data_IF_867147585565
#
_entry.id   IF_867147585565
#
_cell.length_a   1.000
_cell.length_b   1.000
_cell.length_c   1.000
_cell.angle_alpha   90.00
_cell.angle_beta   90.00
_cell.angle_gamma   90.00
#
_symmetry.space_group_name_H-M   'P 1'
#
loop_
_entity.id
_entity.type
_entity.pdbx_description
1 polymer ?
#
# COMPACT_ATOMS: atom_id res chain seq x y z
N UNK A 1 -3.39 -18.32 -20.58
CA UNK A 1 -3.76 -16.67 -20.61
C UNK A 1 -3.28 -15.73 -19.62
N UNK A 2 -2.91 -15.85 -18.44
CA UNK A 2 -1.95 -14.82 -17.61
C UNK A 2 -0.67 -14.26 -17.65
N UNK A 3 0.17 -15.75 -18.41
CA UNK A 3 1.48 -15.75 -18.27
C UNK A 3 1.73 -14.34 -18.78
N UNK A 4 1.67 -14.18 -20.57
CA UNK A 4 2.05 -13.17 -21.47
C UNK A 4 1.74 -11.91 -20.61
N UNK A 5 0.43 -11.53 -19.97
CA UNK A 5 -0.07 -10.06 -19.24
C UNK A 5 0.75 -10.06 -17.95
N UNK A 6 1.07 -11.37 -17.24
CA UNK A 6 2.27 -11.11 -16.18
C UNK A 6 4.03 -10.78 -16.46
N UNK A 7 4.08 -11.21 -17.50
CA UNK A 7 5.49 -10.97 -18.33
C UNK A 7 5.37 -9.31 -18.63
N UNK A 8 4.11 -9.13 -19.15
CA UNK A 8 4.31 -7.53 -19.64
C UNK A 8 4.14 -7.04 -18.78
N UNK A 9 3.48 -6.82 -17.76
CA UNK A 9 3.25 -6.17 -16.09
C UNK A 9 4.56 -5.93 -15.51
N UNK A 10 5.59 -7.00 -15.60
CA UNK A 10 7.22 -7.31 -15.15
C UNK A 10 7.71 -6.54 -15.60
N UNK A 11 7.46 -6.29 -17.03
CA UNK A 11 8.37 -4.95 -18.00
C UNK A 11 7.98 -3.49 -17.46
N UNK A 12 6.45 -3.60 -17.14
CA UNK A 12 6.62 -1.98 -17.07
C UNK A 12 6.65 -1.52 -15.80
N UNK A 13 7.15 -2.42 -14.92
CA UNK A 13 7.25 -2.01 -13.45
C UNK A 13 8.69 -1.28 -13.69
N UNK A 14 8.25 -0.85 -12.18
CA UNK A 14 10.20 -0.17 -11.70
C UNK A 14 10.68 -0.94 -11.39
N UNK A 15 12.33 -1.29 -11.03
CA UNK A 15 12.85 -2.12 -10.51
C UNK A 15 12.67 -2.22 -8.73
N UNK A 16 12.03 -0.92 -8.18
CA UNK A 16 11.89 -0.93 -7.06
C UNK A 16 10.62 -1.23 -6.87
N UNK A 17 9.88 -1.57 -7.54
CA UNK A 17 8.09 -1.30 -8.20
C UNK A 17 7.70 -2.85 -7.40
N UNK A 18 6.41 -2.91 -7.19
CA UNK A 18 5.52 -3.93 -6.08
C UNK A 18 4.16 -4.23 -7.62
N UNK A 19 3.83 -5.23 -7.27
CA UNK A 19 2.59 -6.15 -7.64
C UNK A 19 1.52 -6.68 -7.12
N UNK A 20 0.48 -6.50 -6.66
CA UNK A 20 -0.36 -7.13 -5.99
C UNK A 20 -1.23 -8.13 -6.66
N UNK A 21 -1.96 -9.27 -6.74
CA UNK A 21 -2.80 -10.32 -7.36
C UNK A 21 -3.91 -10.85 -6.51
N UNK A 22 -4.72 -10.11 -6.67
CA UNK A 22 -6.04 -10.32 -5.96
C UNK A 22 -6.47 -12.03 -6.94
N UNK A 23 -6.67 -13.31 -5.55
CA UNK A 23 -7.22 -13.95 -6.33
C UNK A 23 -7.85 -15.34 -5.39
N UNK A 24 -8.48 -16.18 -5.48
CA UNK A 24 -9.06 -17.00 -4.80
C UNK A 24 -8.76 -18.63 -4.59
N UNK A 25 -8.87 -19.58 -4.19
CA UNK A 25 -8.41 -20.36 -3.31
C UNK A 25 -8.72 -21.37 -4.61
N UNK A 26 -9.27 -21.00 -5.76
CA UNK A 26 -9.26 -21.85 -6.76
C UNK A 26 -8.14 -22.40 -7.73
N UNK A 27 -7.43 -21.23 -7.75
CA UNK A 27 -6.11 -20.86 -8.96
C UNK A 27 -4.99 -20.22 -7.95
N UNK A 28 -5.19 -19.89 -6.61
CA UNK A 28 -4.31 -19.37 -5.82
C UNK A 28 -2.66 -20.17 -6.26
N UNK A 29 -2.49 -21.11 -5.25
CA UNK A 29 -1.62 -22.34 -5.99
C UNK A 29 -1.00 -22.07 -7.34
N UNK A 30 -1.64 -22.20 -8.84
CA UNK A 30 -1.02 -22.17 -9.46
C UNK A 30 -0.69 -20.64 -10.31
N UNK A 31 -1.65 -19.76 -9.79
CA UNK A 31 -1.28 -18.32 -9.51
C UNK A 31 0.47 -18.37 -8.68
N UNK A 32 0.81 -18.63 -7.82
CA UNK A 32 1.69 -18.46 -7.36
C UNK A 32 2.96 -19.09 -8.06
N UNK A 33 2.84 -20.34 -8.12
CA UNK A 33 3.79 -21.16 -9.20
C UNK A 33 4.51 -20.22 -10.47
N UNK A 34 3.13 -19.89 -11.56
CA UNK A 34 3.16 -18.89 -12.29
C UNK A 34 4.34 -18.00 -12.01
N UNK A 35 3.73 -17.04 -11.23
CA UNK A 35 4.37 -15.85 -11.13
C UNK A 35 6.04 -16.04 -10.00
N UNK A 36 6.27 -17.16 -9.13
CA UNK A 36 7.35 -17.46 -9.18
C UNK A 36 8.37 -17.73 -10.49
N UNK A 37 7.85 -18.07 -11.55
CA UNK A 37 8.71 -18.58 -12.96
C UNK A 37 8.94 -17.46 -13.23
N UNK A 38 7.97 -16.57 -13.63
CA UNK A 38 8.10 -14.64 -14.04
C UNK A 38 8.95 -13.92 -12.86
N UNK A 39 8.60 -13.89 -12.08
CA UNK A 39 9.20 -12.37 -11.25
C UNK A 39 10.84 -13.24 -10.74
N UNK A 40 10.69 -14.11 -10.30
CA UNK A 40 11.54 -15.31 -9.30
C UNK A 40 11.29 -15.32 -7.97
N UNK A 41 11.10 -16.48 -7.35
CA UNK A 41 11.04 -16.65 -6.26
C UNK A 41 11.52 -15.91 -5.11
N UNK A 42 12.77 -15.47 -5.60
CA UNK A 42 13.19 -14.49 -4.61
C UNK A 42 12.67 -13.30 -4.16
N UNK A 43 12.12 -12.64 -5.00
CA UNK A 43 11.00 -11.64 -5.30
C UNK A 43 9.65 -11.67 -4.77
N UNK A 44 9.65 -12.66 -4.03
CA UNK A 44 8.39 -12.94 -3.45
C UNK A 44 8.29 -12.03 -2.09
N UNK A 45 7.06 -11.58 -1.89
CA UNK A 45 6.91 -10.82 -0.85
C UNK A 45 6.36 -11.43 0.31
N UNK A 46 5.05 -11.61 -0.15
CA UNK A 46 3.79 -12.27 0.77
C UNK A 46 2.51 -12.65 0.55
N UNK A 47 2.08 -13.86 0.75
CA UNK A 47 0.50 -13.99 0.37
C UNK A 47 -0.18 -13.69 1.83
N UNK A 48 -0.81 -12.28 1.22
CA UNK A 48 -1.76 -11.79 2.38
C UNK A 48 -3.35 -12.47 2.04
N UNK A 49 -3.24 -12.58 3.33
CA UNK A 49 -5.24 -13.76 3.49
C UNK A 49 -5.46 -12.37 4.14
N UNK A 50 -6.92 -12.31 3.07
CA UNK A 50 -8.38 -11.11 3.09
C UNK A 50 -9.71 -11.75 3.86
N UNK A 51 -9.61 -11.51 4.75
CA UNK A 51 -11.34 -11.91 4.96
C UNK A 51 -11.96 -10.92 5.06
N UNK A 52 -13.00 -11.75 3.57
CA UNK A 52 -13.90 -10.77 2.53
C UNK A 52 -15.14 -10.70 3.51
N UNK A 53 -15.49 -11.69 4.26
CA UNK A 53 -16.84 -11.54 4.86
C UNK A 53 -16.95 -12.10 6.61
N UNK A 54 -17.91 -11.78 7.98
CA UNK A 54 -18.00 -11.96 9.06
C UNK A 54 -18.74 -13.32 8.90
N UNK A 55 -17.61 -14.42 9.54
CA UNK A 55 -18.80 -15.17 9.78
C UNK A 55 -19.70 -16.44 8.24
N UNK A 56 -20.28 -17.22 9.07
CA UNK A 56 -21.22 -17.96 8.01
C UNK A 56 -22.31 -16.82 7.68
N UNK A 57 -22.36 -17.23 5.69
CA UNK A 57 -23.93 -16.12 5.60
C UNK A 57 -25.25 -17.15 6.13
N UNK A 58 -26.41 -16.77 6.40
CA UNK A 58 -27.52 -16.70 7.46
C UNK A 58 -28.08 -17.99 6.51
N UNK A 59 -28.00 -17.95 5.33
CA UNK A 59 -28.30 -19.38 4.59
C UNK A 59 -27.12 -20.30 4.56
N UNK A 60 -26.69 -20.76 5.46
CA UNK A 60 -25.74 -22.00 5.42
C UNK A 60 -25.84 -22.95 5.29
N UNK A 61 -26.32 -23.57 4.35
CA UNK A 61 -26.40 -25.71 4.17
C UNK A 61 -25.57 -25.98 5.25
N UNK A 62 -25.86 -26.66 6.18
CA UNK A 62 -24.68 -27.77 7.22
C UNK A 62 -23.84 -28.49 6.18
N UNK A 63 -24.29 -28.74 5.18
CA UNK A 63 -23.13 -29.13 4.06
C UNK A 63 -22.06 -29.40 4.04
N UNK A 64 -21.46 -27.64 4.21
CA UNK A 64 -20.14 -27.66 4.24
C UNK A 64 -19.56 -27.17 5.34
N UNK A 65 -19.08 -27.95 6.15
CA UNK A 65 -18.49 -27.72 7.74
C UNK A 65 -17.60 -26.90 7.72
N UNK A 66 -17.29 -26.15 6.66
CA UNK A 66 -16.16 -24.83 5.94
C UNK A 66 -16.27 -24.37 6.06
N UNK A 67 -16.52 -23.11 6.58
CA UNK A 67 -16.78 -21.25 5.78
C UNK A 67 -15.96 -20.75 4.47
N UNK A 68 -15.95 -20.62 3.57
CA UNK A 68 -15.00 -20.11 2.60
C UNK A 68 -15.47 -18.68 2.70
N UNK A 69 -14.47 -17.73 3.64
CA UNK A 69 -14.41 -16.43 3.90
C UNK A 69 -12.87 -15.78 3.70
N UNK A 70 -12.18 -16.29 3.01
CA UNK A 70 -10.50 -15.43 2.84
C UNK A 70 -10.55 -15.76 1.41
N UNK A 71 -10.24 -14.47 0.86
CA UNK A 71 -9.51 -14.56 -0.79
C UNK A 71 -7.62 -14.24 -0.19
N UNK A 72 -7.15 -14.54 -1.58
CA UNK A 72 -5.55 -14.27 -1.23
C UNK A 72 -5.11 -12.64 -2.53
N UNK A 73 -4.32 -12.54 -1.80
CA UNK A 73 -3.40 -11.74 -2.43
C UNK A 73 -2.20 -11.78 -2.54
N UNK A 74 -1.15 -12.32 -3.79
CA UNK A 74 -0.04 -12.13 -3.98
C UNK A 74 0.29 -10.97 -4.14
N UNK A 75 2.11 -10.86 -3.50
CA UNK A 75 2.59 -9.66 -3.52
C UNK A 75 3.97 -9.57 -4.02
N UNK A 76 4.65 -9.73 -5.41
CA UNK A 76 6.01 -9.87 -5.78
C UNK A 76 6.59 -8.47 -5.72
N UNK A 77 7.83 -7.98 -5.96
CA UNK A 77 8.48 -7.41 -6.38
C UNK A 77 9.01 -7.70 -7.65
N UNK A 78 9.18 -6.62 -8.57
CA UNK A 78 10.09 -6.63 -9.47
C UNK A 78 11.99 -7.25 -9.01
N UNK A 79 12.21 -6.60 -8.01
CA UNK A 79 13.69 -6.86 -7.67
C UNK A 79 13.51 -6.49 -5.75
N UNK A 80 13.52 -7.54 -5.74
CA UNK A 80 13.31 -6.93 -3.94
C UNK A 80 14.66 -7.25 -3.42
N UNK A 81 14.64 -5.68 -2.99
CA UNK A 81 15.94 -5.25 -1.65
C UNK A 81 15.48 -4.11 -0.86
N UNK A 82 16.50 -3.76 -0.28
CA UNK A 82 16.17 -2.46 0.35
C UNK A 82 15.80 -0.97 0.19
N UNK A 83 15.50 -1.33 -1.32
CA UNK A 83 14.94 -0.12 -2.28
C UNK A 83 13.67 0.15 -2.63
N UNK A 84 13.36 -1.57 -2.57
CA UNK A 84 11.97 -2.24 -2.74
C UNK A 84 10.88 -0.99 -2.22
N UNK A 85 9.52 -0.06 -2.76
CA UNK A 85 8.56 0.13 -2.42
C UNK A 85 7.98 -0.50 -1.64
N UNK A 86 8.29 -0.44 -0.48
CA UNK A 86 7.68 -1.08 0.76
C UNK A 86 8.22 0.09 1.86
N UNK A 87 7.03 0.46 2.53
CA UNK A 87 6.84 1.35 3.45
C UNK A 87 6.21 0.20 4.99
N UNK A 88 6.18 1.21 6.20
CA UNK A 88 5.49 0.93 7.09
C UNK A 88 4.03 1.54 7.12
N UNK A 89 3.55 1.29 8.14
CA UNK A 89 2.09 1.26 8.21
C UNK A 89 1.93 2.66 9.23
N UNK A 90 1.93 3.44 8.51
CA UNK A 90 2.35 4.89 9.47
C UNK A 90 0.80 5.03 10.50
N UNK A 91 1.23 5.33 11.56
CA UNK A 91 0.17 5.35 12.84
C UNK A 91 -0.47 6.82 12.40
N UNK A 92 -2.33 6.83 12.07
CA UNK A 92 -2.77 8.19 12.44
C UNK A 92 -2.87 8.75 13.79
N UNK A 93 -3.49 9.55 14.79
CA UNK A 93 -3.49 10.56 15.33
C UNK A 93 -4.65 9.65 16.43
N UNK A 94 -5.27 8.88 16.00
CA UNK A 94 -6.10 7.92 17.39
C UNK A 94 -5.16 6.84 18.09
N UNK A 95 -4.22 6.18 17.07
CA UNK A 95 -3.60 4.95 17.19
C UNK A 95 -2.41 5.32 17.94
N UNK A 96 -1.83 6.44 17.85
CA UNK A 96 -0.91 7.33 18.19
C UNK A 96 -1.09 7.45 20.25
N UNK A 97 -2.19 7.88 20.40
CA UNK A 97 -2.77 8.47 21.49
C UNK A 97 -3.07 6.84 22.17
N UNK A 98 -3.66 6.10 21.93
CA UNK A 98 -4.09 4.93 22.01
C UNK A 98 -2.89 4.37 22.36
N UNK A 99 -1.59 4.28 21.62
CA UNK A 99 -0.42 3.85 22.35
C UNK A 99 0.50 4.26 23.55
N UNK A 100 -0.18 5.57 23.41
CA UNK A 100 0.84 6.55 24.53
C UNK A 100 1.40 7.49 24.15
N UNK A 101 1.55 7.42 23.17
CA UNK A 101 2.08 8.75 22.43
C UNK A 101 1.17 10.30 22.46
N UNK A 102 1.20 10.77 23.99
CA UNK A 102 0.60 11.83 24.43
C UNK A 102 1.70 13.10 25.22
N UNK A 103 2.54 12.67 25.22
CA UNK A 103 3.37 13.73 25.87
C UNK A 103 4.23 14.92 24.82
N UNK A 104 4.85 15.60 25.55
CA UNK A 104 5.17 17.01 24.42
C UNK A 104 6.37 17.26 25.68
N UNK A 105 7.61 17.86 24.58
CA UNK A 105 8.75 18.77 25.54
C UNK A 105 8.95 19.82 24.35
N UNK A 106 9.99 20.27 24.62
CA UNK A 106 10.55 21.59 23.58
C UNK A 106 10.59 21.28 22.28
N UNK A 107 10.92 20.35 21.98
CA UNK A 107 11.30 19.68 20.96
C UNK A 107 9.81 19.14 20.15
N UNK A 108 8.98 19.75 20.43
CA UNK A 108 7.90 18.90 20.13
C UNK A 108 7.29 19.05 18.33
N UNK A 109 7.81 20.24 18.10
CA UNK A 109 7.33 20.88 17.10
C UNK A 109 8.57 20.16 15.70
N UNK A 110 9.30 19.40 16.49
CA UNK A 110 10.38 18.57 15.23
C UNK A 110 10.03 16.84 15.53
N UNK A 111 9.82 16.84 16.60
CA UNK A 111 9.93 15.16 16.38
C UNK A 111 8.46 14.95 17.00
N UNK A 112 7.46 15.59 17.47
CA UNK A 112 5.98 15.50 17.49
C UNK A 112 6.11 14.99 19.24
N UNK A 113 4.93 13.80 19.28
CA UNK A 113 4.41 13.33 20.45
C UNK A 113 5.26 12.35 20.69
N UNK A 114 6.02 11.90 22.14
CA UNK A 114 6.36 11.43 22.21
C UNK A 114 5.43 10.21 23.58
N UNK A 115 5.97 9.03 23.74
CA UNK A 115 6.00 7.66 25.03
C UNK A 115 7.05 7.31 25.79
N UNK A 116 7.04 6.77 27.00
CA UNK A 116 7.93 6.36 27.54
C UNK A 116 8.31 4.97 27.36
N UNK A 117 9.11 4.39 27.29
CA UNK A 117 9.53 2.98 27.14
C UNK A 117 10.66 2.62 28.19
N UNK A 118 10.53 1.63 28.64
CA UNK A 118 11.82 1.26 29.78
C UNK A 118 12.79 1.23 28.64
N UNK A 119 14.05 1.77 29.63
CA UNK A 119 15.62 1.23 28.90
C UNK A 119 16.42 0.23 29.18
N UNK A 120 15.45 -0.81 30.43
CA UNK A 120 16.10 -1.81 30.39
C UNK A 120 15.09 -2.99 30.22
N UNK A 121 15.56 -4.51 29.94
CA UNK A 121 14.90 -5.51 29.56
C UNK A 121 15.48 -6.46 30.94
N UNK A 122 14.16 -7.49 31.49
CA UNK A 122 14.72 -8.63 32.01
C UNK A 122 16.05 -9.53 31.46
N UNK A 123 16.57 -10.20 32.13
CA UNK A 123 17.37 -11.19 31.55
C UNK A 123 16.60 -12.14 31.56
N UNK A 124 16.67 -13.51 31.02
CA UNK A 124 16.12 -14.87 30.87
C UNK A 124 17.83 -16.19 30.21
N UNK A 125 17.13 -16.95 29.96
CA UNK A 125 18.03 -18.39 29.32
C UNK A 125 18.15 -17.96 27.67
N UNK A 126 16.72 -17.61 27.36
CA UNK A 126 16.40 -17.34 26.21
C UNK A 126 17.76 -15.83 25.53
N UNK A 127 17.22 -15.22 24.24
CA UNK A 127 17.32 -14.45 23.44
C UNK A 127 18.17 -12.87 24.59
N UNK A 128 17.43 -12.89 25.56
CA UNK A 128 17.68 -11.92 26.31
C UNK A 128 18.45 -12.25 27.41
N UNK A 129 19.91 -12.60 27.74
CA UNK A 129 20.87 -12.45 28.56
C UNK A 129 21.03 -11.33 29.36
N UNK A 130 21.69 -11.68 30.44
CA UNK A 130 22.42 -10.69 31.59
C UNK A 130 23.92 -10.63 30.45
N UNK A 131 23.71 -8.88 30.53
CA UNK A 131 25.21 -8.31 30.14
C UNK A 131 25.94 -7.50 31.48
N UNK A 132 26.57 -7.60 32.03
CA UNK A 132 27.68 -6.83 32.96
C UNK A 132 27.92 -5.54 32.12
N UNK A 133 28.23 -5.41 30.83
CA UNK A 133 28.38 -4.04 30.39
C UNK A 133 27.37 -3.43 30.01
N UNK A 134 26.17 -3.73 30.30
CA UNK A 134 25.29 -2.58 30.15
C UNK A 134 24.41 -2.61 31.64
N UNK A 135 25.15 -3.33 32.76
CA UNK A 135 24.91 -2.72 34.12
C UNK A 135 25.23 -1.75 34.73
N UNK A 136 25.38 -0.57 34.31
CA UNK A 136 26.26 0.41 35.06
C UNK A 136 25.43 1.02 35.50
N UNK A 137 25.77 2.09 36.79
CA UNK A 137 25.06 2.75 37.55
C UNK A 137 24.38 4.62 36.42
N UNK A 138 23.48 5.09 36.96
CA UNK A 138 22.71 6.20 36.72
C UNK A 138 22.55 7.20 37.55
N UNK A 139 22.95 8.21 37.24
CA UNK A 139 22.90 9.52 37.80
C UNK A 139 21.68 10.34 37.73
N UNK A 140 20.67 10.30 39.09
CA UNK A 140 19.14 10.28 38.73
C UNK A 140 19.38 12.37 38.97
N UNK A 141 18.41 13.20 39.09
CA UNK A 141 18.07 14.65 38.81
C UNK A 141 18.70 14.96 40.25
N UNK A 142 18.43 13.77 41.18
CA UNK A 142 18.90 15.00 42.41
C UNK A 142 20.45 14.27 43.12
N UNK A 143 21.39 13.43 42.30
CA UNK A 143 22.97 13.72 41.91
C UNK A 143 22.58 12.17 42.69
N UNK A 144 21.95 11.68 43.27
CA UNK A 144 21.71 10.08 43.35
C UNK A 144 22.20 9.26 42.03
N UNK A 145 23.17 8.10 42.42
CA UNK A 145 23.40 7.37 41.86
C UNK A 145 22.76 6.47 42.06
N UNK A 146 22.07 5.17 41.02
CA UNK A 146 21.09 4.61 41.38
C UNK A 146 21.43 3.11 40.24
N UNK A 147 21.25 2.02 40.70
CA UNK A 147 20.98 0.71 39.59
C UNK A 147 19.93 0.19 39.95
N UNK A 148 19.92 -0.64 38.91
CA UNK A 148 18.16 -1.50 38.11
C UNK A 148 17.69 -1.80 39.34
N UNK A 149 16.31 -1.43 39.47
CA UNK A 149 15.48 -2.03 41.17
C UNK A 149 15.30 -3.47 40.70
N UNK A 150 14.79 -4.15 39.64
CA UNK A 150 15.12 -5.75 39.19
C UNK A 150 16.44 -5.86 39.83
N UNK A 151 17.84 -5.50 39.72
CA UNK A 151 18.84 -5.54 40.10
C UNK A 151 18.84 -6.07 41.50
N UNK A 152 18.53 -4.50 42.53
CA UNK A 152 18.56 -4.57 43.68
C UNK A 152 17.50 -5.60 43.75
N UNK A 153 16.26 -6.00 43.65
CA UNK A 153 15.33 -7.40 44.44
C UNK A 153 16.23 -8.48 43.70
N UNK A 154 16.74 -8.66 43.02
CA UNK A 154 17.34 -10.07 42.07
C UNK A 154 18.41 -9.72 41.47
N UNK A 155 19.69 -10.27 41.67
CA UNK A 155 20.94 -9.66 41.31
C UNK A 155 21.20 -10.38 39.47
N UNK A 156 21.46 -9.41 38.65
CA UNK A 156 21.93 -9.72 37.40
C UNK A 156 20.36 -10.49 36.70
N UNK A 157 18.99 -10.02 37.16
CA UNK A 157 17.64 -10.17 36.07
C UNK A 157 17.55 -8.87 35.62
N UNK A 158 18.17 -8.25 35.12
CA UNK A 158 17.91 -7.39 34.00
C UNK A 158 19.29 -6.67 33.44
N UNK A 159 19.00 -6.02 32.62
CA UNK A 159 20.54 -5.01 32.02
C UNK A 159 19.52 -4.09 30.83
N UNK A 160 20.35 -2.85 31.04
CA UNK A 160 19.74 -1.77 30.30
C UNK A 160 20.26 -2.10 28.67
N UNK A 161 19.33 -1.59 27.65
CA UNK A 161 18.88 -2.11 26.59
C UNK A 161 20.28 -1.20 25.99
N UNK A 162 21.14 -0.05 26.11
CA UNK A 162 22.01 0.53 25.65
C UNK A 162 23.26 0.67 26.48
N UNK A 163 24.57 1.02 25.75
CA UNK A 163 25.94 0.97 26.55
C UNK A 163 25.48 2.46 27.34
N UNK A 164 26.85 2.20 28.35
CA UNK A 164 26.79 3.77 29.01
C UNK A 164 26.85 5.02 28.24
N UNK A 165 28.19 4.73 27.19
CA UNK A 165 28.37 6.10 26.10
C UNK A 165 26.80 6.67 25.48
N UNK A 166 26.14 5.68 24.89
CA UNK A 166 24.69 5.64 24.11
C UNK A 166 23.91 6.38 25.04
N UNK A 167 23.73 5.73 26.31
CA UNK A 167 22.85 6.54 27.05
C UNK A 167 23.31 8.09 27.40
N UNK A 168 24.32 8.30 27.61
CA UNK A 168 25.00 9.74 28.00
C UNK A 168 24.54 10.77 26.89
N UNK A 169 24.64 9.94 25.41
CA UNK A 169 24.62 11.18 24.36
C UNK A 169 23.21 10.86 24.43
N UNK A 170 22.48 9.99 24.56
CA UNK A 170 20.89 9.99 24.01
C UNK A 170 20.15 10.90 25.51
N UNK A 171 20.38 11.45 26.54
CA UNK A 171 20.47 11.96 27.96
C UNK A 171 20.74 13.53 27.25
N UNK A 172 22.07 13.62 26.87
CA UNK A 172 22.36 15.08 26.35
C UNK A 172 21.28 15.22 25.42
N UNK A 173 21.05 14.71 24.23
CA UNK A 173 19.86 14.82 23.37
C UNK A 173 18.59 14.80 23.93
N UNK A 174 18.00 14.81 24.86
CA UNK A 174 16.69 14.51 25.74
C UNK A 174 15.87 13.64 24.81
N UNK A 175 16.52 12.14 24.85
CA UNK A 175 15.69 11.12 24.86
C UNK A 175 15.57 10.17 25.82
N UNK A 176 16.27 10.71 27.30
CA UNK A 176 16.32 9.72 28.57
C UNK A 176 15.54 11.15 29.15
N UNK A 177 14.38 10.26 29.73
CA UNK A 177 13.63 10.58 31.29
C UNK A 177 13.89 9.47 32.31
N UNK A 178 14.27 10.46 33.26
CA UNK A 178 14.55 9.43 34.79
C UNK A 178 13.29 10.13 36.29
N UNK A 179 12.86 9.06 36.34
CA UNK A 179 12.05 9.33 37.51
C UNK A 179 11.57 8.11 39.00
N UNK A 180 11.37 8.37 39.34
CA UNK A 180 10.75 7.28 40.30
C UNK A 180 9.34 6.50 39.99
N UNK A 181 9.72 5.30 40.32
CA UNK A 181 8.69 4.40 39.96
C UNK A 181 7.45 5.03 40.96
N UNK A 182 6.21 3.58 40.48
CA UNK A 182 5.09 3.75 41.90
C UNK A 182 6.03 2.97 42.94
N UNK A 183 6.67 2.27 42.91
CA UNK A 183 7.52 1.65 44.18
C UNK A 183 8.58 2.57 44.89
N UNK A 184 8.91 4.03 44.44
CA UNK A 184 9.71 5.06 44.97
C UNK A 184 11.12 4.66 44.67
N UNK A 185 11.85 3.98 43.48
CA UNK A 185 12.61 3.75 42.88
C UNK A 185 13.47 4.14 41.73
N UNK A 186 14.16 4.97 41.57
CA UNK A 186 14.87 5.73 40.67
C UNK A 186 14.78 4.70 39.05
N UNK A 187 14.73 4.87 38.67
CA UNK A 187 14.25 4.81 36.28
C UNK A 187 14.56 5.50 35.37
N UNK A 188 15.24 4.57 34.54
CA UNK A 188 15.15 5.48 33.60
C UNK A 188 14.34 4.83 32.30
N UNK A 189 13.76 5.45 31.78
CA UNK A 189 13.25 5.68 30.33
C UNK A 189 13.31 6.27 29.15
N UNK A 190 13.84 5.76 28.17
CA UNK A 190 13.80 6.28 26.86
C UNK A 190 12.50 6.89 26.15
N UNK A 191 12.05 8.07 25.86
CA UNK A 191 11.87 8.78 25.11
C UNK A 191 11.46 7.91 23.53
N UNK A 192 10.52 7.69 23.16
CA UNK A 192 10.17 7.48 21.61
C UNK A 192 9.02 8.20 20.71
N UNK A 193 9.75 8.96 20.15
CA UNK A 193 9.15 9.82 19.50
C UNK A 193 8.64 9.77 18.49
N UNK A 194 7.36 10.62 17.79
CA UNK A 194 6.64 10.55 16.60
C UNK A 194 7.71 10.35 15.35
N UNK A 195 8.03 11.74 15.10
CA UNK A 195 8.92 12.11 13.69
C UNK A 195 10.59 11.63 14.33
N UNK A 196 11.20 11.16 15.11
CA UNK A 196 12.09 10.64 15.29
C UNK A 196 11.91 9.44 16.33
N UNK A 197 13.80 8.98 16.21
CA UNK A 197 14.48 8.14 16.91
C UNK A 197 15.83 7.99 17.55
N UNK A 198 16.52 8.02 18.23
CA UNK A 198 17.59 8.25 18.59
C UNK A 198 18.32 6.89 18.71
N UNK A 199 19.52 6.67 17.58
CA UNK A 199 20.13 5.18 17.02
C UNK A 199 21.15 4.96 18.48
N UNK A 200 21.55 4.06 19.53
CA UNK A 200 22.69 3.88 20.03
C UNK A 200 23.30 3.60 19.13
N UNK A 201 23.63 2.72 18.30
CA UNK A 201 24.67 2.38 17.72
C UNK A 201 25.54 3.47 16.89
N UNK A 202 24.88 4.04 16.18
CA UNK A 202 25.15 5.38 15.82
C UNK A 202 25.36 6.64 16.30
N UNK A 203 24.59 6.80 17.45
CA UNK A 203 25.09 7.78 18.50
C UNK A 203 24.31 8.83 18.02
N UNK A 204 23.05 8.89 16.98
CA UNK A 204 22.46 9.96 16.12
C UNK A 204 20.85 10.05 16.33
N UNK A 205 20.34 10.89 15.52
CA UNK A 205 18.91 11.42 15.64
C UNK A 205 18.40 10.65 13.91
N UNK A 206 18.04 9.81 13.92
CA UNK A 206 17.22 9.00 12.88
C UNK A 206 15.51 9.72 12.66
N UNK A 207 15.18 9.98 11.47
CA UNK A 207 14.17 10.77 11.13
C UNK A 207 13.15 9.36 10.93
N UNK A 208 12.42 8.78 11.59
CA UNK A 208 11.29 8.15 11.66
C UNK A 208 9.47 8.38 11.86
N UNK A 209 8.41 7.91 11.01
CA UNK A 209 7.55 7.95 11.49
C UNK A 209 6.86 6.90 12.12
N UNK A 210 6.47 7.20 12.99
CA UNK A 210 5.85 5.82 14.31
C UNK A 210 4.87 5.49 13.29
N UNK A 211 4.73 4.17 13.31
CA UNK A 211 4.16 3.31 12.37
C UNK A 211 4.70 1.53 12.83
N UNK A 212 4.19 0.50 12.18
CA UNK A 212 4.32 -0.73 12.29
C UNK A 212 4.56 -1.51 11.04
N UNK A 213 5.04 -2.24 10.98
CA UNK A 213 5.29 -3.51 10.01
C UNK A 213 3.89 -3.72 9.71
N UNK A 214 3.66 -3.92 8.12
CA UNK A 214 2.23 -4.82 7.57
C UNK A 214 1.96 -6.60 8.16
N UNK A 215 1.29 -6.55 8.50
CA UNK A 215 0.57 -7.19 8.62
C UNK A 215 0.23 -8.85 7.25
N UNK A 216 0.23 -10.04 7.27
CA UNK A 216 0.39 -10.21 6.09
C UNK A 216 -1.48 -11.19 5.94
N UNK A 217 -2.27 -10.72 7.01
CA UNK A 217 -3.50 -10.64 6.78
C UNK A 217 -4.30 -9.52 6.77
N UNK A 218 -5.54 -9.64 6.23
CA UNK A 218 -6.26 -8.19 6.28
C UNK A 218 -8.06 -8.32 6.77
N UNK A 219 -8.38 -8.14 7.88
CA UNK A 219 -9.75 -8.00 8.91
C UNK A 219 -10.53 -6.71 8.27
N UNK A 220 -11.49 -6.59 9.16
CA UNK A 220 -12.08 -5.67 9.05
C UNK A 220 -12.59 -4.54 7.56
N UNK A 221 -12.28 -5.15 6.32
CA UNK A 221 -12.35 -4.70 5.01
C UNK A 221 -13.05 -5.80 4.67
N UNK A 222 -14.70 -5.21 4.03
CA UNK A 222 -15.31 -6.63 3.90
C UNK A 222 -15.95 -6.33 2.26
N UNK A 223 -15.88 -7.73 1.55
CA UNK A 223 -16.44 -7.40 -0.02
C UNK A 223 -17.84 -6.44 -0.07
N UNK A 224 -18.50 -6.49 1.33
CA UNK A 224 -20.00 -5.81 1.03
C UNK A 224 -19.72 -4.46 1.22
N UNK A 225 -18.67 -3.59 1.17
CA UNK A 225 -18.41 -2.22 1.22
C UNK A 225 -18.46 -1.43 -0.02
N UNK A 226 -17.67 -2.71 -1.49
CA UNK A 226 -17.91 -2.13 -2.51
C UNK A 226 -19.04 -2.21 -3.15
N UNK A 227 -20.23 -3.24 -2.62
CA UNK A 227 -21.33 -3.10 -3.30
C UNK A 227 -22.26 -1.76 -2.82
N UNK A 228 -22.06 -1.16 -1.45
CA UNK A 228 -22.51 -0.33 -1.18
C UNK A 228 -21.78 1.10 -1.93
N UNK A 229 -21.15 0.86 -2.08
CA UNK A 229 -20.36 2.15 -3.19
C UNK A 229 -20.60 2.40 -3.99
N UNK A 230 -20.80 1.23 -4.91
CA UNK A 230 -21.54 1.22 -6.39
C UNK A 230 -22.95 1.48 -6.19
N UNK A 231 -23.89 1.48 -4.80
CA UNK A 231 -25.56 1.71 -4.92
C UNK A 231 -25.24 3.08 -4.83
N UNK A 232 -24.26 3.82 -4.03
CA UNK A 232 -24.13 5.36 -3.71
C UNK A 232 -23.78 5.83 -5.07
N UNK A 233 -22.81 5.04 -5.96
CA UNK A 233 -22.58 5.77 -7.29
C UNK A 233 -23.68 6.16 -8.14
N UNK A 234 -23.66 4.91 -8.75
CA UNK A 234 -25.03 4.53 -9.33
C UNK A 234 -26.52 4.89 -9.21
N UNK A 235 -27.09 4.59 -7.87
CA UNK A 235 -28.19 4.04 -7.40
C UNK A 235 -28.68 3.04 -7.85
N UNK A 236 -27.99 1.81 -8.14
CA UNK A 236 -28.72 0.87 -8.96
C UNK A 236 -27.55 -0.39 -8.42
N UNK A 237 -27.81 -0.96 -7.68
CA UNK A 237 -27.02 -2.62 -7.13
C UNK A 237 -26.65 -3.57 -8.34
N UNK A 238 -27.14 -3.26 -9.22
CA UNK A 238 -27.17 -4.62 -9.92
C UNK A 238 -26.37 -4.09 -11.43
N UNK A 239 -25.28 -3.07 -11.46
CA UNK A 239 -24.63 -2.33 -11.99
C UNK A 239 -23.37 -3.18 -12.47
N UNK A 240 -22.78 -3.87 -11.52
CA UNK A 240 -21.36 -4.45 -11.81
C UNK A 240 -21.38 -5.33 -10.21
N UNK A 241 -20.78 -6.40 -10.45
CA UNK A 241 -21.06 -8.03 -9.70
C UNK A 241 -20.18 -7.97 -8.86
N UNK A 242 -19.22 -7.75 -7.80
CA UNK A 242 -18.67 -8.19 -6.83
C UNK A 242 -17.82 -7.08 -6.93
N UNK A 243 -17.46 -5.92 -6.90
CA UNK A 243 -16.38 -4.69 -6.82
C UNK A 243 -16.08 -5.12 -5.40
N UNK A 244 -14.23 -4.95 -5.56
CA UNK A 244 -13.60 -4.57 -4.87
C UNK A 244 -13.98 -3.42 -3.88
N UNK A 245 -13.73 -3.65 -2.75
CA UNK A 245 -14.29 -2.39 -1.97
C UNK A 245 -12.77 -1.48 -1.86
N UNK A 246 -13.01 0.28 -2.48
CA UNK A 246 -11.61 1.16 -1.97
C UNK A 246 -10.83 1.07 -1.11
N UNK A 247 -11.29 0.74 -0.12
CA UNK A 247 -10.55 0.79 1.06
C UNK A 247 -9.70 -0.71 1.28
N UNK A 248 -10.07 -1.57 -0.13
CA UNK A 248 -8.84 -2.98 -0.14
C UNK A 248 -7.91 -2.06 -0.72
N UNK A 249 -7.79 -1.60 -1.71
CA UNK A 249 -6.81 -0.89 -2.88
C UNK A 249 -6.57 -0.44 -2.22
N UNK A 250 -6.66 0.74 -1.03
CA UNK A 250 -6.14 2.15 -0.47
C UNK A 250 -5.13 1.38 0.30
N UNK A 251 -5.81 0.62 1.15
CA UNK A 251 -4.96 -0.14 2.16
C UNK A 251 -3.40 -1.07 1.21
N UNK A 252 -3.92 -1.62 -0.11
CA UNK A 252 -2.43 -2.09 -0.81
C UNK A 252 -1.89 -1.08 -1.24
N UNK A 253 -2.19 0.20 -1.55
CA UNK A 253 -1.33 1.18 -1.83
C UNK A 253 -0.68 1.79 -0.72
N UNK A 254 -0.76 1.66 0.51
CA UNK A 254 -0.71 2.32 1.42
C UNK A 254 1.21 1.63 1.97
N UNK A 255 0.98 0.24 1.50
CA UNK A 255 2.25 -0.13 1.32
C UNK A 255 3.60 0.61 0.78
N UNK A 256 3.01 1.53 -0.02
CA UNK A 256 4.45 1.89 -0.98
C UNK A 256 5.30 3.37 -0.26
N UNK A 257 3.82 3.78 0.57
CA UNK A 257 3.50 5.32 0.88
C UNK A 257 4.25 6.33 0.32
N UNK A 258 4.51 5.99 -1.05
CA UNK A 258 4.77 6.98 -2.08
C UNK A 258 3.40 7.45 -2.56
N UNK A 259 3.60 9.35 -2.20
CA UNK A 259 2.55 10.20 -2.68
C UNK A 259 2.76 10.22 -4.28
N UNK A 260 3.45 9.89 -4.83
CA UNK A 260 3.82 10.35 -6.47
C UNK A 260 3.60 8.92 -7.03
N UNK A 261 2.84 7.92 -6.83
CA UNK A 261 3.26 6.65 -7.60
C UNK A 261 2.42 6.44 -8.56
N UNK A 262 2.98 5.48 -9.72
CA UNK A 262 1.91 5.62 -11.15
C UNK A 262 1.40 3.94 -10.61
N UNK A 263 0.00 3.98 -10.94
CA UNK A 263 -0.37 2.88 -10.71
C UNK A 263 -1.01 2.32 -11.79
N UNK A 264 -0.77 1.01 -11.99
CA UNK A 264 -1.60 0.46 -13.32
C UNK A 264 -2.62 -0.92 -12.52
N UNK A 265 -3.51 -0.73 -13.09
CA UNK A 265 -4.58 -2.02 -13.29
C UNK A 265 -5.03 -2.32 -14.52
N UNK A 266 -4.59 -3.06 -14.91
CA UNK A 266 -4.92 -4.09 -15.71
C UNK A 266 -6.17 -4.90 -16.06
N UNK A 267 -6.84 -5.05 -14.82
CA UNK A 267 -7.95 -5.81 -15.09
C UNK A 267 -9.25 -4.91 -14.20
N UNK A 268 -9.57 -3.69 -14.59
CA UNK A 268 -9.70 -2.46 -14.07
C UNK A 268 -11.11 -2.83 -13.58
N UNK A 269 -12.04 -3.92 -14.39
CA UNK A 269 -13.63 -4.06 -13.95
C UNK A 269 -14.17 -2.80 -13.63
N UNK A 270 -15.32 -2.36 -12.17
CA UNK A 270 -15.95 -1.57 -11.76
C UNK A 270 -14.98 -0.34 -11.64
N UNK A 271 -13.51 0.18 -11.62
CA UNK A 271 -12.82 0.85 -11.53
C UNK A 271 -12.18 1.54 -10.54
N UNK A 272 -12.77 0.35 -9.52
CA UNK A 272 -12.16 0.51 -7.73
C UNK A 272 -10.92 1.05 -7.86
N UNK A 273 -9.95 0.66 -8.61
CA UNK A 273 -8.38 1.46 -8.13
C UNK A 273 -8.67 2.82 -8.70
N UNK A 274 -9.06 3.21 -9.74
CA UNK A 274 -9.05 4.73 -10.03
C UNK A 274 -9.79 5.60 -8.96
N UNK A 275 -10.73 5.23 -8.25
CA UNK A 275 -11.52 5.93 -7.28
C UNK A 275 -10.67 5.62 -6.03
N UNK A 276 -10.05 4.70 -5.67
CA UNK A 276 -9.23 4.72 -4.44
C UNK A 276 -8.15 5.42 -4.29
N UNK A 277 -7.40 5.80 -5.84
CA UNK A 277 -6.52 6.46 -5.95
C UNK A 277 -6.77 8.37 -5.83
N UNK A 278 -8.09 8.51 -6.39
CA UNK A 278 -8.42 9.92 -5.95
C UNK A 278 -8.49 9.96 -5.04
N UNK A 279 -9.47 8.94 -3.97
CA UNK A 279 -9.44 9.10 -2.56
C UNK A 279 -8.14 9.62 -2.05
N UNK A 280 -7.12 8.25 -2.12
CA UNK A 280 -6.19 8.90 -1.22
C UNK A 280 -5.47 9.96 -1.60
N UNK A 281 -5.31 10.69 -2.84
CA UNK A 281 -4.89 12.10 -3.27
C UNK A 281 -5.11 13.47 -2.43
N UNK A 282 -6.68 12.99 -2.31
CA UNK A 282 -7.67 13.81 -1.42
C UNK A 282 -6.95 13.95 -0.15
N UNK A 283 -7.17 12.79 0.62
CA UNK A 283 -6.82 12.79 2.05
C UNK A 283 -5.22 13.16 2.23
N UNK A 284 -4.57 12.48 1.51
CA UNK A 284 -3.03 12.76 1.72
C UNK A 284 -2.23 13.90 0.73
N UNK A 285 -3.05 14.55 0.30
CA UNK A 285 -2.75 15.33 -0.67
C UNK A 285 -1.63 14.95 -1.42
N UNK A 286 -1.95 14.04 -2.05
CA UNK A 286 -0.30 13.32 -2.64
C UNK A 286 -0.96 13.52 -4.45
N UNK A 287 -0.04 13.33 -5.25
CA UNK A 287 -0.01 13.08 -7.09
C UNK A 287 -0.16 12.02 -7.58
N UNK A 288 -0.51 11.03 -6.88
CA UNK A 288 -0.36 9.68 -7.41
C UNK A 288 -1.74 9.13 -8.55
N UNK A 289 -0.91 9.02 -9.69
CA UNK A 289 -1.90 8.70 -11.06
C UNK A 289 -1.77 7.00 -10.87
N UNK A 290 -2.67 7.00 -12.23
CA UNK A 290 -3.39 5.91 -12.21
C UNK A 290 -3.42 5.66 -13.79
N UNK A 291 -3.59 4.20 -14.29
CA UNK A 291 -4.01 3.81 -15.83
C UNK A 291 -4.59 2.66 -15.76
N UNK A 292 -6.23 2.52 -15.97
CA UNK A 292 -7.10 1.61 -15.96
C UNK A 292 -6.91 0.75 -17.28
N UNK A 293 -6.82 -0.54 -17.41
CA UNK A 293 -7.61 -1.25 -18.58
C UNK A 293 -8.77 -2.10 -18.27
N UNK A 294 -9.16 -2.52 -19.67
CA UNK A 294 -10.27 -3.46 -19.38
C UNK A 294 -10.31 -3.84 -20.98
N UNK A 295 -11.87 -5.13 -21.03
CA UNK A 295 -11.61 -5.33 -22.18
C UNK A 295 -12.74 -4.65 -22.50
N UNK A 296 -13.66 -4.06 -21.91
CA UNK A 296 -15.27 -3.67 -22.40
C UNK A 296 -16.18 -4.52 -22.39
N UNK A 297 -16.00 -5.74 -21.99
CA UNK A 297 -16.93 -7.16 -22.18
C UNK A 297 -18.22 -6.51 -21.31
N UNK A 298 -19.61 -6.88 -22.54
CA UNK A 298 -20.45 -6.23 -21.54
C UNK A 298 -20.86 -4.94 -21.27
N UNK A 299 -19.96 -4.11 -22.12
CA UNK A 299 -19.65 -2.34 -22.18
C UNK A 299 -19.65 -1.90 -20.77
N UNK A 300 -19.00 -3.08 -19.57
CA UNK A 300 -18.75 -2.59 -18.52
C UNK A 300 -17.24 -1.56 -18.36
N UNK A 301 -16.69 -1.38 -19.72
CA UNK A 301 -15.47 -0.06 -19.63
C UNK A 301 -16.36 1.48 -19.77
N UNK A 302 -17.08 1.10 -20.61
CA UNK A 302 -17.60 2.70 -20.45
C UNK A 302 -19.23 2.75 -19.41
N UNK A 303 -20.09 1.78 -19.29
CA UNK A 303 -21.32 2.14 -18.42
C UNK A 303 -21.28 1.70 -16.72
N UNK A 304 -20.13 1.41 -16.83
CA UNK A 304 -19.34 1.12 -15.32
C UNK A 304 -18.04 1.96 -14.84
N UNK A 305 -17.32 1.41 -15.88
CA UNK A 305 -16.00 2.25 -15.43
C UNK A 305 -15.35 3.16 -15.40
N UNK A 306 -15.50 3.84 -16.70
CA UNK A 306 -15.69 5.49 -17.15
C UNK A 306 -17.01 6.30 -16.60
N UNK A 307 -18.16 5.55 -16.20
CA UNK A 307 -19.38 6.53 -15.32
C UNK A 307 -19.02 6.75 -13.95
N UNK A 308 -18.08 5.36 -13.56
CA UNK A 308 -17.92 6.09 -11.97
C UNK A 308 -16.50 6.51 -11.46
N UNK A 309 -15.70 6.76 -12.88
CA UNK A 309 -14.78 7.68 -12.34
C UNK A 309 -15.47 9.25 -12.91
N UNK A 310 -16.29 9.13 -13.89
CA UNK A 310 -16.65 10.53 -14.21
C UNK A 310 -17.54 11.24 -12.91
N UNK A 311 -18.28 10.41 -12.83
CA UNK A 311 -19.27 10.76 -11.48
C UNK A 311 -18.17 11.52 -10.41
N UNK A 312 -17.49 10.70 -9.66
CA UNK A 312 -16.49 11.14 -8.54
C UNK A 312 -15.72 11.98 -9.10
N UNK A 313 -15.38 12.58 -10.44
CA UNK A 313 -14.22 13.95 -10.46
C UNK A 313 -15.07 14.90 -11.36
N UNK A 314 -16.38 14.85 -11.37
CA UNK A 314 -16.85 15.83 -11.45
C UNK A 314 -18.34 15.90 -10.90
N UNK A 315 -18.59 15.28 -10.00
CA UNK A 315 -19.59 15.54 -8.99
C UNK A 315 -21.43 15.41 -9.69
N UNK A 316 -21.25 14.50 -11.21
CA UNK A 316 -22.81 14.29 -12.06
C UNK A 316 -22.66 12.74 -12.70
N UNK A 317 -23.40 12.67 -13.40
CA UNK A 317 -23.31 11.58 -14.03
C UNK A 317 -23.22 12.15 -15.54
N UNK A 318 -22.86 11.36 -16.57
CA UNK A 318 -23.01 11.90 -17.70
C UNK A 318 -23.89 12.46 -18.33
N UNK A 319 -25.08 11.91 -18.29
CA UNK A 319 -26.26 12.72 -18.24
C UNK A 319 -26.84 14.09 -17.33
N UNK A 320 -26.19 14.41 -16.64
CA UNK A 320 -25.80 15.29 -15.91
C UNK A 320 -26.88 15.29 -14.44
N UNK A 321 -27.37 13.81 -14.38
CA UNK A 321 -27.87 14.16 -12.55
C UNK A 321 -26.67 14.18 -11.38
N UNK A 322 -27.67 14.69 -10.16
CA UNK A 322 -27.33 14.64 -9.47
C UNK A 322 -27.42 12.65 -8.46
N UNK A 323 -26.53 12.34 -7.83
CA UNK A 323 -26.75 11.26 -7.51
C UNK A 323 -26.13 10.95 -5.66
N UNK A 324 -26.56 9.93 -4.72
CA UNK A 324 -26.25 9.85 -3.78
C UNK A 324 -25.11 10.03 -2.97
N UNK A 325 -23.77 9.68 -3.89
CA UNK A 325 -22.85 9.80 -3.37
C UNK A 325 -22.43 11.22 -2.97
N UNK A 326 -22.90 12.31 -3.79
CA UNK A 326 -22.27 13.66 -3.34
C UNK A 326 -22.63 14.58 -2.40
N UNK A 327 -23.94 13.93 -1.69
CA UNK A 327 -24.48 14.14 -0.26
C UNK A 327 -23.29 14.71 0.46
N UNK A 328 -22.61 13.51 0.32
CA UNK A 328 -21.72 13.40 1.56
C UNK A 328 -20.08 13.39 0.96
N UNK A 329 -19.64 13.60 -0.27
CA UNK A 329 -18.73 13.70 -1.01
C UNK A 329 -18.35 14.95 -1.94
N UNK A 330 -17.17 15.83 -1.85
CA UNK A 330 -16.89 16.52 -3.17
C UNK A 330 -16.01 15.79 -4.25
N UNK A 331 -16.36 16.36 -5.40
CA UNK A 331 -15.78 15.68 -6.36
C UNK A 331 -14.51 15.91 -6.55
N UNK A 332 -13.48 14.83 -7.10
CA UNK A 332 -12.10 15.16 -7.39
C UNK A 332 -11.70 16.00 -7.77
N UNK A 333 -12.68 16.50 -9.06
CA UNK A 333 -11.81 17.51 -10.20
C UNK A 333 -10.43 16.88 -10.87
N UNK A 334 -10.27 15.72 -10.60
CA UNK A 334 -8.92 15.34 -11.45
C UNK A 334 -9.14 15.27 -13.31
N UNK A 335 -8.11 14.92 -14.02
CA UNK A 335 -8.51 14.89 -15.72
C UNK A 335 -8.61 13.50 -15.72
N UNK A 336 -9.76 12.80 -16.99
CA UNK A 336 -10.03 12.07 -17.45
C UNK A 336 -10.07 11.45 -18.88
N UNK A 337 -8.91 11.20 -19.23
CA UNK A 337 -8.85 10.88 -20.25
C UNK A 337 -9.01 9.29 -20.73
N UNK A 338 -10.04 8.80 -22.01
CA UNK A 338 -10.12 7.50 -22.13
C UNK A 338 -9.71 7.62 -23.64
N UNK A 339 -9.06 6.54 -23.83
CA UNK A 339 -8.49 5.65 -25.12
C UNK A 339 -9.31 4.50 -25.11
N UNK A 340 -9.52 4.53 -26.62
CA UNK A 340 -10.30 3.06 -27.06
C UNK A 340 -9.04 2.77 -27.97
N UNK A 341 -9.24 1.06 -28.01
CA UNK A 341 -7.91 -0.12 -28.65
C UNK A 341 -8.93 0.10 -30.38
N UNK A 342 -8.41 0.15 -30.84
CA UNK A 342 -9.08 0.27 -32.51
C UNK A 342 -8.62 -0.87 -33.15
N UNK A 343 -9.46 -1.14 -33.64
CA UNK A 343 -8.73 -2.68 -34.98
C UNK A 343 -8.78 -2.17 -36.16
N UNK A 344 -7.77 -2.08 -37.27
CA UNK A 344 -8.14 -1.48 -38.44
C UNK A 344 -7.52 -2.63 -39.56
N UNK A 345 -8.38 -3.65 -40.14
CA UNK A 345 -7.94 -4.46 -41.23
C UNK A 345 -6.53 -3.87 -42.50
N UNK A 346 -5.48 -4.61 -42.34
CA UNK A 346 -4.17 -4.15 -43.26
C UNK A 346 -4.86 -4.84 -44.19
N UNK A 347 -5.67 -4.89 -44.92
CA UNK A 347 -5.95 -5.83 -46.48
C UNK A 347 -5.37 -4.15 -47.44
N UNK A 348 -4.29 -4.66 -47.75
CA UNK A 348 -3.04 -3.61 -48.22
C UNK A 348 -3.42 -4.26 -49.38
N UNK A 349 -4.03 -2.95 -50.80
CA UNK A 349 -4.25 -3.07 -51.66
C UNK A 349 -4.05 -2.06 -52.58
N UNK A 350 -4.04 -0.57 -51.74
CA UNK A 350 -4.13 0.83 -52.14
C UNK A 350 -2.97 1.55 -51.26
N UNK A 351 -2.16 2.14 -51.74
CA UNK A 351 -1.54 3.06 -51.05
C UNK A 351 -2.07 4.11 -50.58
N UNK A 352 -3.09 4.51 -50.96
CA UNK A 352 -4.07 5.72 -49.77
C UNK A 352 -4.16 5.03 -48.57
N UNK A 353 -4.45 3.26 -48.36
CA UNK A 353 -5.13 3.14 -47.01
C UNK A 353 -3.79 3.28 -45.94
N UNK A 354 -2.73 3.37 -46.51
CA UNK A 354 -1.28 3.14 -45.64
C UNK A 354 -1.09 4.42 -45.01
N UNK A 355 -1.23 5.42 -45.96
CA UNK A 355 -1.16 7.20 -45.47
C UNK A 355 -2.15 7.18 -44.40
N UNK A 356 -3.53 6.62 -44.51
CA UNK A 356 -4.68 6.91 -43.58
C UNK A 356 -4.29 6.51 -42.11
N UNK A 357 -3.85 4.89 -42.27
CA UNK A 357 -3.45 4.57 -40.86
C UNK A 357 -2.67 5.13 -39.99
N UNK A 358 -1.60 5.83 -41.02
CA UNK A 358 -0.25 6.69 -40.39
C UNK A 358 -0.67 7.85 -39.87
N UNK A 359 -1.48 8.16 -40.55
CA UNK A 359 -2.16 9.78 -40.09
C UNK A 359 -3.27 8.92 -38.59
N UNK A 360 -3.82 8.27 -38.79
CA UNK A 360 -4.61 7.68 -37.46
C UNK A 360 -3.66 7.52 -36.33
N UNK A 361 -2.58 6.56 -36.49
CA UNK A 361 -1.76 6.19 -35.25
C UNK A 361 -0.84 7.72 -35.07
N UNK A 362 -0.85 8.60 -35.85
CA UNK A 362 -0.10 9.97 -35.58
C UNK A 362 -1.00 10.96 -34.92
N UNK A 363 -1.98 10.54 -34.84
CA UNK A 363 -3.05 11.33 -33.99
C UNK A 363 -3.19 10.94 -32.83
N UNK A 364 -3.12 9.45 -32.48
CA UNK A 364 -3.58 8.46 -31.33
C UNK A 364 -2.34 9.15 -30.54
N UNK A 365 -1.29 9.03 -31.13
CA UNK A 365 -0.04 9.31 -30.63
C UNK A 365 0.09 10.65 -29.69
N UNK A 366 -0.24 11.93 -30.61
CA UNK A 366 -0.72 12.39 -30.29
C UNK A 366 -1.54 13.22 -29.17
N UNK A 367 -2.96 12.82 -29.28
CA UNK A 367 -3.62 13.03 -28.67
C UNK A 367 -3.70 11.88 -26.91
N UNK A 368 -2.31 10.79 -27.04
CA UNK A 368 -1.91 10.39 -25.98
C UNK A 368 -0.43 11.36 -25.37
N UNK A 369 -0.26 12.00 -25.97
CA UNK A 369 0.83 13.22 -25.02
C UNK A 369 2.39 12.88 -26.07
N UNK A 370 2.48 11.91 -27.18
CA UNK A 370 3.57 11.84 -27.55
C UNK A 370 3.91 12.05 -28.97
N UNK A 371 4.69 13.35 -28.56
CA UNK A 371 5.39 14.33 -29.37
C UNK A 371 6.53 13.85 -30.39
N UNK A 372 6.42 12.66 -30.63
CA UNK A 372 7.86 12.02 -31.46
C UNK A 372 7.13 11.94 -33.00
N UNK A 373 7.78 12.03 -33.72
CA UNK A 373 7.56 12.50 -35.77
C UNK A 373 8.57 10.78 -36.15
N UNK A 374 6.97 9.80 -35.98
CA UNK A 374 7.20 8.33 -35.84
C UNK A 374 8.12 8.30 -37.33
N UNK A 375 8.94 7.27 -37.58
CA UNK A 375 8.78 6.95 -39.12
C UNK A 375 7.99 6.04 -39.42
N UNK A 376 6.86 5.72 -39.68
CA UNK A 376 5.84 4.99 -39.66
C UNK A 376 6.13 4.12 -41.18
N UNK A 377 7.32 4.48 -42.43
CA UNK A 377 7.64 3.62 -43.13
C UNK A 377 8.25 2.31 -42.64
N UNK A 378 9.04 2.54 -41.38
CA UNK A 378 9.88 1.54 -40.67
C UNK A 378 8.61 0.75 -40.05
N UNK A 379 7.67 1.52 -39.26
CA UNK A 379 6.77 0.53 -38.98
C UNK A 379 5.83 -0.29 -39.32
N UNK A 380 4.94 -0.12 -40.59
CA UNK A 380 4.77 -0.96 -41.79
C UNK A 380 5.73 -2.29 -41.80
N UNK A 381 6.72 -2.24 -42.45
CA UNK A 381 7.36 -2.81 -42.58
C UNK A 381 7.56 -4.13 -41.19
N UNK A 382 7.69 -3.57 -39.84
CA UNK A 382 7.30 -4.67 -38.84
C UNK A 382 5.96 -5.22 -38.71
N UNK A 383 5.10 -4.67 -39.20
CA UNK A 383 3.56 -4.92 -38.99
C UNK A 383 3.30 -6.14 -39.58
N UNK A 384 3.87 -6.14 -41.32
CA UNK A 384 3.80 -7.49 -42.00
C UNK A 384 4.25 -8.96 -40.87
N UNK A 385 4.76 -8.40 -40.11
CA UNK A 385 5.33 -9.39 -39.09
C UNK A 385 4.51 -9.72 -37.95
N UNK A 386 3.22 -8.95 -37.45
CA UNK A 386 2.42 -9.33 -36.89
C UNK A 386 1.70 -10.62 -37.24
N UNK A 387 2.03 -12.03 -36.11
CA UNK A 387 0.97 -13.03 -36.55
C UNK A 387 -0.65 -12.64 -36.74
N UNK A 388 -0.98 -13.33 -37.61
CA UNK A 388 -2.51 -13.26 -38.14
C UNK A 388 -3.16 -13.84 -36.42
N UNK A 389 -4.07 -12.97 -35.98
CA UNK A 389 -5.13 -12.74 -35.34
C UNK A 389 -6.22 -14.54 -35.64
N UNK A 390 -5.68 -15.29 -35.03
CA UNK A 390 -6.53 -16.83 -35.27
C UNK A 390 -8.26 -16.04 -35.34
N UNK A 391 -8.80 -15.55 -36.03
CA UNK A 391 -10.24 -15.56 -35.76
C UNK A 391 -11.05 -17.09 -35.16
N UNK A 392 -11.31 -16.93 -33.97
CA UNK A 392 -12.30 -17.79 -33.66
C UNK A 392 -13.03 -18.71 -34.00
#
# INVERSE_FOLDING_TARGET
MMYERLQLAKKLLKETGIIFVSIDDNEQAYLKVLMDQIFGEENFIANISWIKKRGPGSNTSFINKVVKNCEYILMYAKNYNEDTQIGYKIHDLEKLKKLGYTNKDEFFEERGFYKLADLHHPSSSGAFRYSKSLDYLIEAPDGTKFELYSNILKPESACYTWSEDSFNVGNKLGFIEIKKNPKGYWQAYRKQYQFVKFDPKEKSIVKVVAGQEFENYIENIYSQNGGKEIIEIFENKNVFDFPKPPDLIKYLLSFSNNKNARVLDFFAGGGTTGHAVEDLNKQDGGNRTYTLVTNNENNIGYSVTYERLFRVNFGKSTDGNSFKWVENNNAYKSNLDVFEVKYESTNINDSRNVDQIVNKVSKMLFDFGINKTVEYKKILNGLSSLKKLKSD
#
